data_IF_868805866619
#
_entry.id   IF_868805866619
#
_cell.length_a   1.000
_cell.length_b   1.000
_cell.length_c   1.000
_cell.angle_alpha   90.00
_cell.angle_beta   90.00
_cell.angle_gamma   90.00
#
_symmetry.space_group_name_H-M   'P 1'
#
loop_
_entity.id
_entity.type
_entity.pdbx_description
1 polymer ?
#
# COMPACT_ATOMS: atom_id res chain seq x y z
N UNK A 1 -19.52 27.45 40.24
CA UNK A 1 -18.29 27.27 39.89
C UNK A 1 -17.66 25.63 39.76
N UNK A 2 -17.95 25.37 41.09
CA UNK A 2 -17.66 23.77 41.31
C UNK A 2 -18.19 22.89 40.53
N UNK A 3 -19.64 22.72 40.05
CA UNK A 3 -20.07 22.10 39.79
C UNK A 3 -19.66 22.05 37.87
N UNK A 4 -19.34 23.33 37.50
CA UNK A 4 -19.05 23.07 36.04
C UNK A 4 -17.38 22.37 35.75
N UNK A 5 -16.36 23.08 36.91
CA UNK A 5 -15.00 22.46 37.01
C UNK A 5 -14.73 20.89 37.04
N UNK A 6 -16.38 20.35 38.06
CA UNK A 6 -16.60 18.54 38.04
C UNK A 6 -17.13 18.09 36.39
N UNK A 7 -17.65 18.94 35.61
CA UNK A 7 -18.44 18.49 34.28
C UNK A 7 -17.35 18.89 33.45
N UNK A 8 -16.41 19.46 33.38
CA UNK A 8 -15.12 19.43 32.50
C UNK A 8 -13.86 18.25 32.66
N UNK A 9 -14.01 18.23 33.80
CA UNK A 9 -12.97 17.37 34.65
C UNK A 9 -13.60 15.69 33.96
N UNK A 10 -14.34 15.26 34.10
CA UNK A 10 -15.55 13.96 33.45
C UNK A 10 -15.57 14.29 32.12
N UNK A 11 -15.69 14.94 31.38
CA UNK A 11 -15.68 14.75 30.29
C UNK A 11 -14.08 14.69 29.29
N UNK A 12 -13.08 15.00 29.96
CA UNK A 12 -12.03 14.76 29.90
C UNK A 12 -11.44 13.56 30.00
N UNK A 13 -11.24 12.78 31.32
CA UNK A 13 -11.57 11.94 31.64
C UNK A 13 -12.16 10.62 30.50
N UNK A 14 -13.91 11.12 30.66
CA UNK A 14 -13.98 10.22 29.56
C UNK A 14 -13.81 10.25 28.24
N UNK A 15 -13.33 11.42 27.46
CA UNK A 15 -12.61 12.04 26.32
C UNK A 15 -11.66 10.97 26.06
N UNK A 16 -10.35 10.74 26.92
CA UNK A 16 -9.37 10.12 27.10
C UNK A 16 -9.48 8.47 26.92
N UNK A 17 -10.43 8.01 27.80
CA UNK A 17 -10.86 6.64 28.13
C UNK A 17 -11.05 6.53 26.38
N UNK A 18 -12.04 7.03 25.75
CA UNK A 18 -12.60 7.06 24.55
C UNK A 18 -11.04 6.90 23.38
N UNK A 19 -10.29 7.66 23.71
CA UNK A 19 -9.18 8.30 22.52
C UNK A 19 -8.11 6.37 22.89
N UNK A 20 -7.63 6.41 24.05
CA UNK A 20 -7.20 5.12 24.11
C UNK A 20 -7.87 3.73 23.60
N UNK A 21 -9.53 3.72 23.66
CA UNK A 21 -10.05 2.66 23.08
C UNK A 21 -9.96 2.55 21.82
N UNK A 22 -9.93 3.86 21.02
CA UNK A 22 -9.99 4.00 19.59
C UNK A 22 -8.52 3.85 18.87
N UNK A 23 -7.49 4.38 19.96
CA UNK A 23 -6.24 3.88 19.42
C UNK A 23 -6.06 2.22 19.64
N UNK A 24 -6.41 1.66 20.61
CA UNK A 24 -6.62 0.00 20.55
C UNK A 24 -7.23 -0.74 19.86
N UNK A 25 -8.64 0.13 19.26
CA UNK A 25 -9.22 -0.60 18.17
C UNK A 25 -8.50 -0.40 16.82
N UNK A 26 -7.94 1.27 16.38
CA UNK A 26 -7.40 1.32 15.25
C UNK A 26 -6.02 0.25 14.86
N UNK A 27 -5.44 -0.09 16.29
CA UNK A 27 -4.16 -0.77 16.03
C UNK A 27 -4.32 -2.19 15.81
N UNK A 28 -5.56 -2.56 16.35
CA UNK A 28 -5.75 -3.85 15.93
C UNK A 28 -5.94 -4.11 14.33
N UNK A 29 -6.87 -3.09 13.82
CA UNK A 29 -6.95 -3.11 12.24
C UNK A 29 -5.80 -2.56 11.49
N UNK A 30 -4.50 -2.84 12.13
CA UNK A 30 -3.25 -1.83 11.63
C UNK A 30 -3.42 -0.69 10.89
N UNK A 31 -4.20 -0.12 11.61
CA UNK A 31 -4.17 1.77 11.79
C UNK A 31 -3.31 2.35 12.22
N UNK A 32 -2.40 2.99 12.12
CA UNK A 32 -1.48 3.51 13.06
C UNK A 32 -2.55 5.06 13.68
N UNK A 33 -2.63 4.68 14.89
CA UNK A 33 -3.74 5.99 15.09
C UNK A 33 -2.99 7.28 15.91
N UNK A 34 -3.46 8.26 14.34
CA UNK A 34 -2.12 9.16 14.66
C UNK A 34 -2.93 9.97 15.38
N UNK A 35 -2.81 11.18 16.05
CA UNK A 35 -3.75 12.69 16.83
C UNK A 35 -5.09 13.06 15.56
N UNK A 36 -4.29 12.97 14.44
CA UNK A 36 -5.47 13.95 13.71
C UNK A 36 -6.39 12.51 13.27
N UNK A 37 -5.95 11.18 13.35
CA UNK A 37 -7.28 10.09 13.43
C UNK A 37 -8.01 9.98 14.62
N UNK A 38 -7.70 9.93 15.48
CA UNK A 38 -8.17 10.09 17.05
C UNK A 38 -9.11 11.13 16.96
N UNK A 39 -8.84 12.68 16.77
CA UNK A 39 -10.00 13.62 16.48
C UNK A 39 -11.08 13.27 15.92
N UNK A 40 -10.94 12.60 14.00
CA UNK A 40 -11.99 12.36 14.08
C UNK A 40 -12.53 11.00 14.17
N UNK A 41 -12.17 10.01 14.77
CA UNK A 41 -12.92 8.77 15.70
C UNK A 41 -13.87 8.94 16.92
N UNK A 42 -12.90 10.18 17.88
CA UNK A 42 -13.33 10.40 19.28
C UNK A 42 -14.69 11.35 18.88
N UNK A 43 -16.00 10.69 19.47
CA UNK A 43 -16.90 11.58 19.49
C UNK A 43 -17.94 11.80 20.60
N UNK A 44 -18.67 12.07 21.17
CA UNK A 44 -19.00 12.48 22.77
C UNK A 44 -19.49 11.32 23.03
N UNK A 45 -19.74 10.19 22.52
CA UNK A 45 -20.18 9.00 23.25
C UNK A 45 -19.65 7.52 22.51
N UNK A 46 -19.22 6.13 23.13
CA UNK A 46 -19.03 4.89 23.18
C UNK A 46 -19.25 4.56 21.71
N UNK A 47 -20.55 4.45 21.55
CA UNK A 47 -20.99 3.93 20.25
C UNK A 47 -20.86 4.75 19.19
N UNK A 48 -20.85 5.95 19.26
CA UNK A 48 -20.88 6.59 17.97
C UNK A 48 -19.17 6.78 17.90
N UNK A 49 -17.97 6.34 18.82
CA UNK A 49 -16.97 6.55 18.57
C UNK A 49 -16.52 5.09 17.59
N UNK A 50 -16.71 4.08 18.14
CA UNK A 50 -16.73 2.58 17.35
C UNK A 50 -17.55 2.50 16.21
N UNK A 51 -18.74 3.59 16.25
CA UNK A 51 -18.92 3.79 14.53
C UNK A 51 -18.12 4.13 13.41
N UNK A 52 -17.70 5.35 14.14
CA UNK A 52 -16.47 6.26 13.31
C UNK A 52 -15.45 5.45 12.87
N UNK A 53 -14.71 4.86 13.77
CA UNK A 53 -14.20 3.97 13.66
C UNK A 53 -14.05 2.80 12.18
N UNK A 54 -15.65 2.09 12.27
CA UNK A 54 -15.98 1.34 11.64
C UNK A 54 -15.65 1.97 10.38
N UNK A 55 -16.38 2.75 9.93
CA UNK A 55 -16.30 3.57 9.09
C UNK A 55 -15.02 4.09 8.42
N UNK A 56 -14.33 4.60 9.16
CA UNK A 56 -12.77 5.45 8.82
C UNK A 56 -12.35 4.11 8.51
N UNK A 57 -12.04 2.89 8.84
CA UNK A 57 -11.29 1.58 8.72
C UNK A 57 -12.07 1.07 7.08
N UNK A 58 -13.60 1.28 7.01
CA UNK A 58 -13.93 0.90 5.62
C UNK A 58 -12.99 1.89 4.80
N UNK A 59 -13.27 3.18 4.67
CA UNK A 59 -12.85 4.25 3.93
C UNK A 59 -11.59 3.71 3.58
N UNK A 60 -10.36 3.85 4.55
CA UNK A 60 -9.21 3.87 4.41
C UNK A 60 -8.81 2.12 3.23
N UNK A 61 -9.62 0.97 3.68
CA UNK A 61 -9.55 0.33 2.86
C UNK A 61 -10.07 0.33 1.37
N UNK A 62 -10.76 1.00 0.99
CA UNK A 62 -11.84 1.07 -0.10
C UNK A 62 -10.77 1.69 -1.16
N UNK A 63 -10.36 2.97 -0.01
CA UNK A 63 -9.17 3.88 -1.10
C UNK A 63 -8.24 3.16 -1.22
N UNK A 64 -7.33 2.65 0.13
CA UNK A 64 -5.88 1.30 -0.17
C UNK A 64 -6.43 0.40 -1.35
N UNK A 65 -7.45 0.14 -1.78
CA UNK A 65 -7.95 -0.81 -2.82
C UNK A 65 -8.04 -0.01 -4.13
N UNK A 66 -7.95 1.22 -4.12
CA UNK A 66 -8.73 2.04 -5.42
C UNK A 66 -7.23 2.33 -5.66
N UNK A 67 -6.25 2.69 -4.78
CA UNK A 67 -5.14 3.17 -5.19
C UNK A 67 -4.11 2.02 -5.49
N UNK A 68 -4.17 1.24 -4.92
CA UNK A 68 -3.63 -0.19 -5.44
C UNK A 68 -4.35 -0.66 -6.81
N UNK A 69 -5.19 -0.54 -7.46
CA UNK A 69 -5.83 -0.78 -8.38
C UNK A 69 -5.27 -0.01 -9.58
N UNK A 70 -5.13 1.31 -9.20
CA UNK A 70 -4.33 2.91 -9.59
C UNK A 70 -3.28 2.60 -10.12
N UNK A 71 -2.30 2.28 -8.58
CA UNK A 71 -1.01 2.15 -9.49
C UNK A 71 -0.67 0.83 -10.22
N UNK A 72 -1.64 -0.23 -9.83
CA UNK A 72 -1.70 -1.53 -10.53
C UNK A 72 -2.23 -1.40 -12.24
N UNK A 73 -3.13 -0.58 -12.68
CA UNK A 73 -3.56 0.17 -13.87
C UNK A 73 -2.44 1.02 -14.24
N UNK A 74 -2.07 2.13 -13.65
CA UNK A 74 -1.16 2.73 -14.42
C UNK A 74 0.53 2.37 -14.47
N UNK A 75 0.37 1.10 -13.26
CA UNK A 75 1.42 0.50 -13.77
C UNK A 75 1.54 -0.54 -15.01
N UNK A 76 0.76 0.10 -16.14
CA UNK A 76 1.11 0.29 -17.19
C UNK A 76 2.98 0.32 -17.60
N UNK A 77 3.75 -0.50 -17.67
CA UNK A 77 5.29 0.04 -17.66
C UNK A 77 5.93 1.09 -18.58
N UNK A 78 5.90 1.97 -17.65
CA UNK A 78 6.25 3.37 -18.34
C UNK A 78 7.63 2.73 -19.20
N UNK A 79 7.28 2.68 -20.46
CA UNK A 79 8.23 2.19 -21.42
C UNK A 79 8.43 0.71 -21.25
N UNK A 80 8.53 -0.13 -22.30
CA UNK A 80 9.44 -1.50 -22.25
C UNK A 80 10.96 -0.76 -22.25
N UNK A 81 11.37 0.03 -21.45
CA UNK A 81 12.66 -0.01 -20.85
C UNK A 81 13.15 -0.98 -20.45
N UNK A 82 14.08 -1.79 -21.28
CA UNK A 82 14.96 -2.49 -20.90
C UNK A 82 15.54 -2.18 -19.23
N UNK A 83 14.90 -3.47 -18.42
CA UNK A 83 15.94 -4.00 -17.21
C UNK A 83 17.13 -3.33 -17.37
N UNK A 84 18.24 -3.39 -16.88
CA UNK A 84 19.95 -2.64 -17.26
C UNK A 84 20.82 -4.20 -17.19
N UNK A 85 19.66 -5.55 -17.18
CA UNK A 85 20.19 -6.44 -17.21
C UNK A 85 19.45 -7.63 -18.08
N UNK A 86 18.34 -7.02 -19.08
CA UNK A 86 17.40 -7.44 -19.88
C UNK A 86 17.81 -7.86 -21.34
N UNK A 87 19.03 -8.89 -21.44
CA UNK A 87 19.61 -8.69 -23.11
C UNK A 87 18.29 -8.55 -24.25
N UNK A 88 18.71 -7.08 -25.04
CA UNK A 88 17.63 -7.06 -26.21
C UNK A 88 17.52 -7.40 -26.52
N UNK A 89 17.15 -7.43 -27.88
CA UNK A 89 17.00 -7.91 -29.03
C UNK A 89 18.72 -7.47 -30.05
N UNK A 90 18.75 -5.98 -29.85
CA UNK A 90 20.09 -5.87 -30.45
C UNK A 90 21.11 -6.12 -29.85
N UNK A 91 21.15 -6.37 -28.58
CA UNK A 91 22.72 -6.59 -27.88
C UNK A 91 22.67 -7.97 -28.43
N UNK A 92 21.66 -9.05 -27.64
CA UNK A 92 22.12 -10.10 -28.41
C UNK A 92 22.00 -10.48 -30.43
N UNK A 93 21.83 -9.81 -31.41
CA UNK A 93 22.11 -9.57 -32.56
C UNK A 93 23.52 -9.30 -32.70
N UNK A 94 24.10 -8.60 -31.68
CA UNK A 94 25.58 -8.25 -31.49
C UNK A 94 26.31 -9.48 -30.85
N UNK A 95 25.67 -9.74 -30.68
CA UNK A 95 26.73 -11.16 -29.60
C UNK A 95 27.22 -12.04 -30.69
N UNK A 96 28.49 -12.27 -29.98
CA UNK A 96 29.04 -13.32 -30.36
C UNK A 96 28.50 -15.02 -30.41
N UNK A 97 29.27 -15.57 -31.45
CA UNK A 97 28.49 -17.05 -31.49
C UNK A 97 28.90 -17.71 -30.15
N UNK A 98 29.71 -17.62 -29.64
CA UNK A 98 30.19 -17.99 -28.24
C UNK A 98 29.50 -17.63 -27.33
N UNK A 99 29.03 -16.33 -27.17
CA UNK A 99 28.03 -15.50 -26.19
C UNK A 99 26.78 -16.37 -26.08
N UNK A 100 26.02 -15.99 -27.47
CA UNK A 100 24.91 -17.05 -27.69
C UNK A 100 25.02 -18.36 -27.32
N UNK A 101 25.36 -18.99 -27.66
CA UNK A 101 25.64 -20.36 -27.31
C UNK A 101 25.97 -20.65 -25.12
N UNK A 102 26.83 -19.95 -24.74
CA UNK A 102 26.51 -19.61 -23.92
C UNK A 102 25.09 -19.14 -23.15
N UNK A 103 24.43 -18.17 -23.25
CA UNK A 103 23.26 -18.10 -23.00
C UNK A 103 22.23 -19.11 -23.43
N UNK A 104 22.32 -20.16 -24.45
CA UNK A 104 21.63 -21.29 -24.58
C UNK A 104 21.70 -21.92 -23.31
N UNK A 105 23.11 -21.91 -22.84
CA UNK A 105 23.00 -23.24 -21.48
C UNK A 105 23.10 -23.05 -20.32
N UNK A 106 22.93 -21.68 -20.60
CA UNK A 106 23.11 -20.61 -18.81
C UNK A 106 21.31 -20.10 -19.07
N UNK A 107 20.96 -20.00 -19.85
CA UNK A 107 19.71 -19.29 -19.88
C UNK A 107 18.67 -19.92 -20.99
N UNK A 108 18.04 -21.11 -21.15
CA UNK A 108 17.78 -21.51 -22.76
C UNK A 108 16.33 -20.88 -22.58
N UNK A 109 15.23 -20.86 -21.70
CA UNK A 109 13.96 -19.51 -22.31
C UNK A 109 14.50 -18.44 -22.59
N UNK A 110 15.44 -17.61 -22.20
CA UNK A 110 16.09 -16.04 -22.70
C UNK A 110 16.22 -16.40 -24.04
N UNK A 111 17.05 -17.32 -24.30
CA UNK A 111 17.42 -17.21 -25.86
C UNK A 111 16.23 -17.80 -26.31
N UNK A 112 15.42 -19.16 -26.69
CA UNK A 112 14.50 -19.34 -27.28
C UNK A 112 13.33 -18.18 -27.46
N UNK A 113 12.44 -17.23 -26.55
CA UNK A 113 12.64 -16.06 -26.66
C UNK A 113 12.99 -15.14 -27.45
N UNK A 114 14.23 -14.58 -27.27
CA UNK A 114 15.01 -13.69 -28.66
C UNK A 114 14.85 -14.70 -29.73
N UNK A 115 14.85 -15.69 -30.34
CA UNK A 115 15.03 -16.51 -31.46
C UNK A 115 13.74 -15.74 -31.90
N UNK A 116 12.53 -16.66 -31.07
CA UNK A 116 11.82 -15.85 -31.58
C UNK A 116 10.92 -15.10 -31.84
N UNK A 117 11.70 -13.84 -31.22
CA UNK A 117 11.51 -12.30 -31.15
C UNK A 117 11.53 -11.93 -32.39
N UNK A 118 12.74 -12.71 -33.18
CA UNK A 118 13.44 -12.15 -34.06
C UNK A 118 13.23 -13.15 -36.22
N UNK A 119 12.13 -14.07 -35.35
CA UNK A 119 11.58 -15.04 -36.46
C UNK A 119 10.55 -13.87 -37.15
N UNK A 120 9.70 -13.17 -36.09
CA UNK A 120 8.50 -12.63 -35.99
C UNK A 120 8.88 -11.35 -36.32
#
# INVERSE_FOLDING_TARGET
>A
KKDKELAELRAKVVRNEMERTATDILSEKGISANSDVLSFVVADTAEQTKANIEKFVKLVDEKSRENRKNDFANSTPKNGGSGENALDKDSFSKMSYSERLHLKDTQPEVYENLIKQMIK
#
